data_IF_171051041039
#
_entry.id   IF_171051041039
#
_cell.length_a   1.000
_cell.length_b   1.000
_cell.length_c   1.000
_cell.angle_alpha   90.00
_cell.angle_beta   90.00
_cell.angle_gamma   90.00
#
_symmetry.space_group_name_H-M   'P 1'
#
loop_
_entity.id
_entity.type
_entity.pdbx_description
1 polymer ?
#
# COMPACT_ATOMS: atom_id res chain seq x y z
N UNK A 1 -33.15 -2.33 -10.08
CA UNK A 1 -31.37 -2.27 -9.81
C UNK A 1 -30.95 -1.93 -8.55
N UNK A 2 -30.78 -2.55 -7.66
CA UNK A 2 -30.22 -2.04 -6.05
C UNK A 2 -28.33 -1.18 -6.36
N UNK A 3 -28.67 0.26 -5.85
CA UNK A 3 -27.48 1.01 -5.77
C UNK A 3 -26.72 0.28 -4.45
N UNK A 4 -26.61 -0.78 -4.46
CA UNK A 4 -25.58 -1.06 -3.12
C UNK A 4 -23.99 -0.86 -4.09
N UNK A 5 -23.23 -0.23 -2.84
CA UNK A 5 -21.98 0.13 -3.25
C UNK A 5 -21.43 -1.53 -3.57
N UNK A 6 -20.31 -1.18 -4.34
CA UNK A 6 -19.73 -2.79 -5.60
C UNK A 6 -18.84 -3.72 -4.03
N UNK A 7 -18.57 -3.06 -2.74
CA UNK A 7 -17.82 -3.38 -1.62
C UNK A 7 -18.81 -4.04 -0.36
N UNK A 8 -20.28 -3.51 -0.36
CA UNK A 8 -20.93 -3.83 0.83
C UNK A 8 -21.34 -5.07 1.50
N UNK A 9 -21.19 -6.06 0.88
CA UNK A 9 -21.21 -7.26 1.12
C UNK A 9 -19.88 -7.77 1.44
N UNK A 10 -18.63 -7.47 1.41
CA UNK A 10 -17.70 -7.78 1.69
C UNK A 10 -17.04 -7.14 2.95
N UNK A 11 -17.26 -5.96 2.99
CA UNK A 11 -17.24 -5.02 4.14
C UNK A 11 -18.06 -5.14 5.01
N UNK A 12 -18.97 -5.90 4.90
CA UNK A 12 -20.49 -6.34 6.03
C UNK A 12 -19.96 -7.57 6.76
N UNK A 13 -19.07 -8.74 6.05
CA UNK A 13 -18.40 -9.91 6.37
C UNK A 13 -17.20 -8.94 7.09
N UNK A 14 -16.12 -8.56 6.82
CA UNK A 14 -14.83 -7.79 7.28
C UNK A 14 -15.43 -7.20 8.75
N UNK A 15 -16.37 -6.30 8.74
CA UNK A 15 -16.92 -5.58 9.35
C UNK A 15 -17.31 -6.75 10.99
N UNK A 16 -18.00 -7.78 10.35
CA UNK A 16 -18.51 -8.33 11.24
C UNK A 16 -17.83 -9.86 11.93
N UNK A 17 -16.59 -9.92 10.96
CA UNK A 17 -15.71 -10.90 12.01
C UNK A 17 -14.62 -9.90 12.75
N UNK A 18 -14.48 -8.55 12.19
CA UNK A 18 -13.30 -7.77 13.10
C UNK A 18 -13.45 -7.06 13.85
N UNK A 19 -15.13 -6.83 13.36
CA UNK A 19 -15.27 -5.23 14.18
C UNK A 19 -15.35 -4.08 12.99
N UNK A 20 -14.52 -4.02 11.95
CA UNK A 20 -14.27 -2.70 11.41
C UNK A 20 -13.53 -3.65 10.06
N UNK A 21 -13.27 -2.97 9.26
CA UNK A 21 -12.76 -3.36 8.04
C UNK A 21 -10.96 -3.70 8.06
N UNK A 22 -10.00 -4.59 8.42
CA UNK A 22 -9.17 -4.94 8.97
C UNK A 22 -8.05 -4.07 7.89
N UNK A 23 -6.66 -3.22 8.15
CA UNK A 23 -5.89 -2.89 7.48
C UNK A 23 -5.20 -3.36 6.59
N UNK A 24 -4.61 -3.01 5.23
CA UNK A 24 -3.88 -3.98 4.57
C UNK A 24 -2.96 -4.87 5.08
N UNK A 25 -1.82 -4.05 6.06
CA UNK A 25 -1.13 -5.18 6.55
C UNK A 25 -1.45 -6.60 7.59
N UNK A 26 -2.93 -6.82 7.75
CA UNK A 26 -3.45 -7.85 8.45
C UNK A 26 -3.34 -8.34 7.39
N UNK A 27 -4.39 -8.33 6.24
CA UNK A 27 -4.60 -9.24 5.09
C UNK A 27 -3.87 -9.35 4.52
N UNK A 28 -2.61 -8.38 4.12
CA UNK A 28 -1.86 -8.81 3.36
C UNK A 28 -0.08 -8.66 3.67
N UNK A 29 0.51 -8.86 5.02
CA UNK A 29 1.29 -8.68 6.05
C UNK A 29 2.37 -9.11 5.27
N UNK A 30 2.82 -9.53 3.79
CA UNK A 30 4.29 -9.77 3.19
C UNK A 30 4.25 -8.65 1.85
N UNK A 31 3.55 -7.94 2.43
CA UNK A 31 3.42 -6.92 1.00
C UNK A 31 4.01 -5.44 1.54
N UNK A 32 4.92 -4.92 1.14
CA UNK A 32 5.02 -3.53 1.53
C UNK A 32 4.26 -2.96 1.21
N UNK A 33 3.79 -1.45 1.99
CA UNK A 33 3.36 -0.31 1.46
C UNK A 33 3.43 -0.01 -0.20
N UNK A 34 4.64 0.15 -0.50
CA UNK A 34 4.67 0.48 -1.80
C UNK A 34 5.16 -0.68 -3.35
N UNK A 35 4.95 -1.50 -2.59
CA UNK A 35 4.75 -2.74 -3.77
C UNK A 35 3.44 -2.66 -5.05
N UNK A 36 4.14 -3.06 -6.17
CA UNK A 36 3.12 -2.79 -7.14
C UNK A 36 1.75 -3.40 -7.06
N UNK A 37 1.62 -4.61 -6.18
CA UNK A 37 0.17 -5.20 -5.80
C UNK A 37 -0.48 -4.68 -4.80
N UNK A 38 -0.41 -3.34 -4.86
CA UNK A 38 -1.70 -2.15 -4.52
C UNK A 38 -1.96 -1.64 -5.48
N UNK A 39 -1.72 -1.57 -6.42
CA UNK A 39 -1.58 -0.59 -7.77
C UNK A 39 -2.62 -1.67 -8.67
N UNK A 40 -2.32 -3.17 -8.84
CA UNK A 40 -3.04 -4.11 -9.48
C UNK A 40 -3.31 -5.02 -8.90
N UNK A 41 -4.83 -5.41 -9.47
CA UNK A 41 -5.09 -7.10 -8.79
C UNK A 41 -6.30 -6.71 -7.41
N UNK A 42 -5.55 -8.13 -6.57
CA UNK A 42 -6.40 -8.40 -5.22
C UNK A 42 -5.94 -7.28 -4.18
N UNK A 43 -4.80 -6.69 -4.25
CA UNK A 43 -4.39 -5.65 -3.25
C UNK A 43 -4.69 -4.19 -3.77
N UNK A 44 -5.03 -4.23 -4.74
CA UNK A 44 -5.71 -2.76 -5.50
C UNK A 44 -7.63 -2.35 -5.28
N UNK A 45 -8.02 -3.63 -5.34
CA UNK A 45 -9.26 -4.06 -5.21
C UNK A 45 -9.34 -3.88 -3.43
N UNK A 46 -8.84 -4.28 -2.72
CA UNK A 46 -8.65 -4.42 -1.13
C UNK A 46 -8.68 -2.87 -0.76
N UNK A 47 -7.50 -2.40 -1.59
CA UNK A 47 -7.72 -0.52 -0.99
C UNK A 47 -8.73 0.27 -1.31
N UNK A 48 -9.66 0.16 -2.64
CA UNK A 48 -10.54 0.77 -3.05
C UNK A 48 -12.09 0.45 -2.07
N UNK A 49 -12.22 -0.66 -1.50
CA UNK A 49 -13.20 -1.10 -0.45
C UNK A 49 -12.84 -1.03 0.72
N UNK A 50 -11.30 -0.78 1.15
CA UNK A 50 -11.08 0.23 2.28
C UNK A 50 -11.33 1.27 2.54
N UNK A 51 -10.60 2.26 1.23
CA UNK A 51 -10.82 3.39 0.92
C UNK A 51 -12.66 3.69 0.88
N UNK A 52 -13.29 2.74 0.16
CA UNK A 52 -14.72 3.10 0.62
C UNK A 52 -15.70 2.92 1.62
N UNK A 53 -15.23 1.93 2.35
CA UNK A 53 -15.35 1.93 3.68
C UNK A 53 -15.30 3.13 4.62
N UNK A 54 -13.48 3.54 4.81
CA UNK A 54 -13.51 4.40 5.90
C UNK A 54 -13.96 5.77 5.23
N UNK A 55 -14.41 6.11 3.87
CA UNK A 55 -15.08 7.35 3.82
C UNK A 55 -16.76 7.19 4.00
N UNK A 56 -17.27 5.99 3.95
CA UNK A 56 -18.65 5.70 4.32
C UNK A 56 -18.53 6.34 6.10
N UNK A 57 -17.12 5.67 7.37
CA UNK A 57 -17.67 6.18 8.06
C UNK A 57 -17.22 7.32 8.69
N UNK A 58 -17.04 8.31 7.94
CA UNK A 58 -16.37 9.26 7.95
C UNK A 58 -15.34 9.73 9.18
N UNK A 59 -13.96 9.03 9.47
CA UNK A 59 -13.47 8.65 10.05
C UNK A 59 -12.75 9.99 10.30
N UNK A 60 -12.28 10.63 11.61
CA UNK A 60 -11.49 11.68 11.93
C UNK A 60 -10.44 11.17 12.90
N UNK A 61 -9.75 11.74 12.99
CA UNK A 61 -8.70 11.92 13.08
C UNK A 61 -8.31 11.11 15.36
N UNK A 62 -9.95 11.09 15.98
CA UNK A 62 -9.72 10.24 17.11
C UNK A 62 -10.42 9.03 16.49
N UNK A 63 -11.29 8.75 15.52
CA UNK A 63 -11.78 7.62 15.26
C UNK A 63 -10.49 6.77 14.71
N UNK A 64 -9.39 7.31 13.84
CA UNK A 64 -8.24 6.83 13.49
C UNK A 64 -7.14 6.67 14.14
N UNK A 65 -7.28 7.01 15.56
CA UNK A 65 -6.41 6.47 16.54
C UNK A 65 -6.58 5.30 17.46
N UNK A 66 -8.46 5.79 17.10
CA UNK A 66 -8.57 4.15 18.41
C UNK A 66 -8.70 2.98 17.00
N UNK A 67 -9.17 3.27 15.70
CA UNK A 67 -8.43 2.32 15.06
C UNK A 67 -7.33 1.42 14.92
N UNK A 68 -6.14 2.39 14.56
CA UNK A 68 -4.68 1.99 15.09
C UNK A 68 -4.48 1.37 16.67
N UNK A 69 -4.96 1.88 17.27
CA UNK A 69 -5.32 1.45 18.72
C UNK A 69 -5.41 -0.02 19.06
N UNK A 70 -6.74 -0.65 18.00
CA UNK A 70 -7.12 -1.55 17.99
C UNK A 70 -6.34 -2.83 16.64
N UNK A 71 -5.64 -2.01 16.01
CA UNK A 71 -4.62 -2.96 14.32
C UNK A 71 -3.00 -1.61 15.00
N UNK A 72 -2.62 -1.96 15.99
CA UNK A 72 -1.05 -1.36 15.56
C UNK A 72 -0.36 -2.03 14.35
N UNK A 73 -0.31 -0.87 14.18
CA UNK A 73 0.48 -0.62 12.46
C UNK A 73 2.26 -1.37 12.75
N UNK A 74 2.48 -1.84 11.86
CA UNK A 74 4.07 -2.64 11.93
C UNK A 74 5.26 -1.59 11.50
N UNK A 75 5.91 -1.03 12.23
CA UNK A 75 7.08 -0.20 11.86
C UNK A 75 6.95 0.90 10.18
N UNK A 76 7.34 -0.36 9.51
CA UNK A 76 7.51 -0.39 7.77
C UNK A 76 6.08 0.10 7.32
N UNK A 77 4.51 0.50 7.93
CA UNK A 77 3.75 1.00 7.70
C UNK A 77 3.34 1.91 8.89
N UNK A 78 4.14 2.63 9.19
CA UNK A 78 3.76 3.81 9.91
C UNK A 78 3.52 5.11 9.09
N UNK A 79 4.37 5.33 8.17
CA UNK A 79 4.04 6.29 7.23
C UNK A 79 2.78 6.32 6.74
N UNK A 80 1.95 4.93 6.21
CA UNK A 80 0.33 4.84 5.74
C UNK A 80 -0.24 5.57 6.64
N UNK A 81 -0.24 4.94 7.88
CA UNK A 81 -0.71 5.49 9.31
C UNK A 81 -0.99 6.52 9.77
N UNK A 82 0.52 7.16 9.31
CA UNK A 82 0.32 8.93 9.62
C UNK A 82 -0.60 9.44 8.69
N UNK A 83 -0.17 9.25 6.93
CA UNK A 83 -1.36 9.74 6.16
C UNK A 83 -2.54 9.64 6.25
N UNK A 84 -2.94 8.42 6.87
CA UNK A 84 -4.68 8.02 7.57
C UNK A 84 -4.90 8.78 8.31
N UNK A 85 -4.43 9.37 9.51
CA UNK A 85 -4.70 9.84 10.87
C UNK A 85 -4.80 11.30 10.38
N UNK A 86 -3.76 11.71 9.57
CA UNK A 86 -3.65 13.80 9.57
C UNK A 86 -3.85 14.25 8.16
N UNK A 87 -3.83 13.12 7.14
CA UNK A 87 -4.34 13.75 5.99
C UNK A 87 -3.25 14.52 5.28
N UNK A 88 -1.54 13.70 5.15
CA UNK A 88 -0.78 14.84 5.00
C UNK A 88 -0.21 15.14 3.87
N UNK A 89 -0.79 13.65 2.65
CA UNK A 89 -0.82 14.00 1.22
C UNK A 89 -1.89 15.19 0.94
N UNK A 90 -3.20 15.49 1.37
CA UNK A 90 -4.15 16.41 1.06
C UNK A 90 -3.61 17.96 1.70
N UNK A 91 -2.85 17.94 2.66
CA UNK A 91 -2.17 19.10 3.37
C UNK A 91 -1.22 19.41 2.32
N UNK A 92 -0.25 18.82 2.04
CA UNK A 92 0.90 19.14 0.97
C UNK A 92 0.69 19.78 -0.38
N UNK A 93 -0.63 19.24 -0.49
CA UNK A 93 -1.17 19.62 -2.09
C UNK A 93 -1.73 20.98 -2.19
N UNK A 94 -2.17 21.27 -0.55
CA UNK A 94 -2.87 22.96 -0.20
C UNK A 94 -1.85 24.42 -0.14
N UNK A 95 -0.46 23.38 0.24
CA UNK A 95 0.63 24.21 0.62
C UNK A 95 1.45 24.48 -0.58
N UNK A 96 1.64 23.90 -1.74
CA UNK A 96 1.77 24.14 -2.61
C UNK A 96 1.03 25.21 -3.89
N UNK A 97 1.46 26.61 -3.47
CA UNK A 97 0.45 27.23 -4.33
C UNK A 97 0.85 27.23 -5.80
N UNK A 98 -0.25 27.32 -6.61
CA UNK A 98 -0.78 26.99 -8.03
C UNK A 98 0.27 26.93 -8.74
N UNK A 99 1.94 27.04 -8.94
CA UNK A 99 2.77 26.90 -9.77
C UNK A 99 3.88 25.93 -9.28
N UNK A 100 3.63 24.79 -9.83
CA UNK A 100 4.57 23.97 -9.56
C UNK A 100 3.84 23.19 -10.49
N UNK A 101 4.39 23.06 -12.15
CA UNK A 101 4.46 22.84 -13.33
C UNK A 101 5.10 21.40 -13.16
N UNK A 102 5.68 21.05 -12.26
CA UNK A 102 6.43 19.49 -12.52
C UNK A 102 5.18 18.25 -11.84
N UNK A 103 4.84 17.83 -12.47
CA UNK A 103 4.04 16.55 -12.79
C UNK A 103 4.63 15.48 -11.78
N UNK A 104 5.44 15.31 -10.52
CA UNK A 104 5.87 14.38 -9.71
C UNK A 104 5.68 14.46 -8.45
N UNK A 105 4.11 14.89 -8.05
CA UNK A 105 3.43 14.76 -7.24
C UNK A 105 3.07 12.59 -6.70
N UNK A 106 4.38 12.30 -6.79
CA UNK A 106 4.27 11.00 -6.43
C UNK A 106 3.58 10.50 -5.09
N UNK A 107 2.71 10.85 -4.74
CA UNK A 107 2.92 9.86 -3.02
C UNK A 107 3.33 9.28 -1.98
N UNK A 108 4.37 10.01 -1.60
CA UNK A 108 5.89 10.08 -1.21
C UNK A 108 5.76 9.33 0.25
N UNK A 109 5.48 8.31 0.46
CA UNK A 109 4.94 7.92 2.09
C UNK A 109 6.71 7.19 2.27
N UNK A 110 8.04 7.38 1.70
CA UNK A 110 8.54 7.57 2.66
C UNK A 110 9.42 8.33 2.98
N UNK A 111 10.08 7.52 4.26
CA UNK A 111 10.52 8.37 5.63
C UNK A 111 11.77 8.98 5.62
N UNK A 112 12.87 8.20 4.51
CA UNK A 112 13.72 8.56 3.88
C UNK A 112 14.10 9.81 3.33
N UNK A 113 12.69 10.27 2.18
CA UNK A 113 12.48 11.01 1.22
C UNK A 113 12.06 12.18 1.88
N UNK A 114 10.67 12.13 2.92
CA UNK A 114 9.97 13.40 3.00
C UNK A 114 10.30 13.82 4.86
N UNK A 115 9.47 14.69 5.40
CA UNK A 115 10.13 15.02 6.81
C UNK A 115 8.61 15.06 6.82
N UNK A 116 8.88 13.55 7.72
CA UNK A 116 7.55 13.22 8.60
C UNK A 116 7.80 13.76 10.46
N UNK A 117 8.50 14.50 10.66
CA UNK A 117 9.40 14.83 12.02
C UNK A 117 8.04 15.01 13.00
N UNK A 118 7.45 16.08 12.56
CA UNK A 118 6.03 16.69 13.39
C UNK A 118 5.45 15.41 13.66
N UNK A 119 4.99 14.76 13.23
CA UNK A 119 4.08 13.43 12.85
C UNK A 119 4.92 12.39 13.46
N UNK A 120 6.04 11.92 13.41
CA UNK A 120 6.56 10.78 13.97
C UNK A 120 6.99 11.10 15.66
N UNK A 121 6.40 12.49 16.06
CA UNK A 121 6.63 12.60 17.52
C UNK A 121 5.01 12.63 17.96
N UNK A 122 4.19 12.84 17.28
CA UNK A 122 2.84 12.53 17.84
C UNK A 122 2.46 10.91 17.84
N UNK A 123 3.31 9.73 16.57
CA UNK A 123 2.81 8.53 16.99
C UNK A 123 3.70 8.27 17.75
N UNK A 124 4.89 8.88 18.40
CA UNK A 124 5.52 8.08 19.47
C UNK A 124 4.59 8.72 20.70
N UNK A 125 4.51 10.05 21.06
CA UNK A 125 3.61 10.35 22.01
C UNK A 125 1.87 9.02 21.94
N UNK A 126 1.65 8.82 20.86
CA UNK A 126 0.62 7.79 20.90
C UNK A 126 0.32 6.09 21.06
N UNK A 127 2.07 6.06 21.16
CA UNK A 127 2.64 4.69 21.39
C UNK A 127 2.79 3.84 20.03
N UNK A 128 2.15 4.09 18.80
CA UNK A 128 2.85 3.93 17.78
C UNK A 128 3.66 3.03 17.10
N UNK A 129 4.90 4.00 17.56
CA UNK A 129 5.84 3.92 16.60
C UNK A 129 6.96 4.91 16.88
N UNK A 130 8.45 5.00 16.49
CA UNK A 130 9.10 6.05 16.47
C UNK A 130 9.58 6.65 15.10
N UNK A 131 10.17 7.49 14.73
CA UNK A 131 10.83 7.57 13.31
C UNK A 131 11.81 6.67 13.15
N UNK A 132 13.17 6.35 14.07
CA UNK A 132 14.22 5.96 13.80
C UNK A 132 13.48 4.21 14.08
N UNK A 133 12.46 3.76 13.98
CA UNK A 133 11.85 2.10 14.17
C UNK A 133 11.70 1.99 12.50
N UNK A 134 10.87 3.24 11.84
CA UNK A 134 10.57 3.14 10.88
C UNK A 134 11.34 3.17 9.99
N UNK A 135 12.54 4.36 10.23
CA UNK A 135 13.90 4.17 9.04
C UNK A 135 14.64 3.03 8.64
N UNK A 136 14.14 2.49 10.23
CA UNK A 136 15.31 1.19 10.53
C UNK A 136 14.43 0.16 9.59
N UNK A 137 13.35 -0.48 9.80
CA UNK A 137 12.30 -1.57 9.14
C UNK A 137 12.33 -1.13 7.44
N UNK A 138 12.25 0.16 7.15
CA UNK A 138 12.28 0.43 5.43
C UNK A 138 14.10 0.49 5.10
N UNK A 139 15.02 0.39 5.62
CA UNK A 139 16.14 0.09 5.46
C UNK A 139 16.60 -1.15 5.33
N UNK A 140 16.08 -2.39 6.52
CA UNK A 140 16.14 -3.51 6.10
C UNK A 140 15.44 -3.98 5.11
N UNK A 141 14.14 -3.68 5.12
CA UNK A 141 13.24 -4.00 3.64
C UNK A 141 14.42 -3.86 2.53
N UNK A 142 14.09 -2.70 2.17
CA UNK A 142 15.55 -1.87 0.93
C UNK A 142 16.36 -2.99 0.72
N UNK A 143 17.23 -3.22 1.51
CA UNK A 143 18.62 -4.44 1.91
C UNK A 143 18.08 -5.94 1.73
N UNK A 144 16.95 -6.32 2.27
CA UNK A 144 16.10 -7.42 2.29
C UNK A 144 15.65 -7.58 -0.01
N UNK A 145 15.62 -6.58 -0.38
CA UNK A 145 15.19 -6.67 -1.78
C UNK A 145 16.12 -6.41 -2.57
N UNK A 146 17.31 -6.06 -2.33
CA UNK A 146 18.50 -6.08 -2.98
C UNK A 146 19.27 -7.15 -3.02
N UNK A 147 19.36 -8.25 -1.55
CA UNK A 147 19.44 -9.51 -1.61
C UNK A 147 19.10 -9.90 -2.25
N UNK A 148 17.79 -10.29 -2.53
CA UNK A 148 16.70 -11.16 -3.24
C UNK A 148 16.81 -10.60 -4.69
N UNK A 149 17.32 -9.58 -5.29
CA UNK A 149 17.44 -8.81 -6.53
C UNK A 149 19.27 -9.77 -6.98
N UNK A 150 19.48 -9.70 -6.01
CA UNK A 150 21.49 -9.68 -6.55
C UNK A 150 21.19 -11.95 -6.59
N UNK A 151 20.90 -12.52 -5.63
CA UNK A 151 20.64 -13.88 -5.82
C UNK A 151 19.93 -14.19 -7.22
N UNK A 152 18.77 -13.34 -7.20
CA UNK A 152 17.73 -13.78 -8.78
C UNK A 152 18.99 -13.72 -9.68
N UNK A 153 19.86 -12.27 -9.91
CA UNK A 153 20.87 -12.09 -11.04
C UNK A 153 21.81 -12.63 -11.06
N UNK A 154 22.25 -13.51 -9.87
CA UNK A 154 23.22 -14.64 -10.21
C UNK A 154 22.51 -15.82 -10.45
N UNK A 155 21.51 -16.39 -10.03
CA UNK A 155 20.91 -17.51 -10.57
C UNK A 155 20.15 -17.70 -12.33
N UNK A 156 19.43 -16.50 -12.35
CA UNK A 156 19.29 -16.23 -13.77
C UNK A 156 20.29 -15.84 -15.01
N UNK A 157 21.48 -15.93 -14.84
CA UNK A 157 22.85 -15.32 -15.71
C UNK A 157 21.97 -14.19 -16.43
N UNK A 158 21.82 -12.89 -15.49
CA UNK A 158 21.81 -11.92 -16.43
C UNK A 158 22.59 -11.09 -16.10
N UNK A 159 23.75 -11.22 -17.95
CA UNK A 159 24.82 -9.96 -18.10
C UNK A 159 24.07 -8.93 -18.77
N UNK A 160 23.91 -8.06 -18.45
CA UNK A 160 23.79 -6.55 -18.61
C UNK A 160 22.96 -5.60 -18.00
N UNK A 161 23.74 -4.39 -17.43
CA UNK A 161 23.33 -2.79 -17.89
C UNK A 161 21.85 -2.56 -17.58
N UNK A 162 21.24 -2.59 -16.69
CA UNK A 162 20.20 -1.61 -16.24
C UNK A 162 20.31 -1.00 -15.06
N UNK A 163 21.51 0.41 -15.54
CA UNK A 163 22.04 1.49 -14.66
C UNK A 163 20.75 1.95 -13.82
N UNK A 164 20.89 1.65 -12.50
CA UNK A 164 19.67 2.30 -11.69
C UNK A 164 19.95 3.66 -12.16
N UNK A 165 18.96 4.14 -12.28
CA UNK A 165 18.73 5.99 -12.23
C UNK A 165 18.78 5.82 -10.39
N UNK A 166 19.42 6.86 -9.34
CA UNK A 166 19.05 7.56 -8.41
C UNK A 166 17.75 8.18 -8.45
N UNK A 167 16.61 7.80 -7.71
CA UNK A 167 15.59 8.48 -8.04
C UNK A 167 14.22 6.96 -8.93
N UNK A 168 13.65 6.36 -7.98
CA UNK A 168 12.17 5.53 -7.63
C UNK A 168 12.74 4.46 -9.20
N UNK A 169 13.15 3.50 -8.64
CA UNK A 169 12.29 2.57 -9.75
C UNK A 169 12.10 1.03 -9.11
N UNK A 170 10.69 0.95 -9.02
CA UNK A 170 9.71 -0.48 -8.66
C UNK A 170 10.39 -1.50 -9.31
N UNK A 171 10.71 -2.38 -8.14
CA UNK A 171 11.08 -3.82 -8.87
C UNK A 171 10.12 -4.88 -8.72
N UNK A 172 9.56 -3.91 -10.33
CA UNK A 172 8.54 -5.19 -10.91
C UNK A 172 9.04 -6.46 -10.88
N UNK A 173 8.71 -7.71 -9.78
CA UNK A 173 8.74 -8.73 -10.06
C UNK A 173 7.72 -9.49 -10.68
N UNK A 174 7.67 -9.33 -12.19
CA UNK A 174 6.84 -10.55 -13.10
C UNK A 174 7.47 -12.07 -12.79
N UNK A 175 6.89 -12.67 -12.03
CA UNK A 175 7.14 -14.04 -12.48
C UNK A 175 6.61 -14.51 -13.53
N UNK A 176 7.60 -15.30 -14.54
CA UNK A 176 6.53 -15.87 -15.70
C UNK A 176 6.23 -17.11 -15.58
N UNK A 177 6.09 -17.53 -14.27
CA UNK A 177 5.19 -18.72 -13.71
C UNK A 177 3.57 -18.23 -12.88
N UNK A 178 3.63 -16.92 -12.98
CA UNK A 178 2.30 -16.34 -12.14
C UNK A 178 1.37 -16.36 -13.42
N UNK A 179 1.95 -16.06 -14.20
CA UNK A 179 0.98 -16.08 -15.82
C UNK A 179 0.54 -17.40 -16.65
N UNK A 180 0.95 -18.44 -15.80
CA UNK A 180 1.07 -20.15 -15.81
C UNK A 180 -0.23 -20.72 -15.58
N UNK A 181 -0.05 -20.16 -13.87
CA UNK A 181 -1.01 -21.09 -12.88
C UNK A 181 -2.76 -19.84 -12.65
N UNK A 182 -2.79 -18.65 -13.40
CA UNK A 182 -4.34 -18.24 -13.23
C UNK A 182 -4.55 -18.49 -14.30
N UNK A 183 -4.38 -19.71 -15.13
CA UNK A 183 -5.60 -19.49 -16.77
C UNK A 183 -6.42 -20.56 -16.09
N UNK A 184 -7.43 -20.00 -15.63
CA UNK A 184 -9.00 -20.69 -15.02
C UNK A 184 -9.03 -20.82 -16.85
N UNK A 185 -9.44 -22.40 -17.62
CA UNK A 185 -10.11 -22.06 -18.80
C UNK A 185 -11.50 -21.20 -18.92
N UNK A 186 -11.36 -20.52 -19.63
CA UNK A 186 -12.20 -19.73 -20.13
C UNK A 186 -13.34 -20.30 -21.20
N UNK A 187 -14.36 -20.93 -20.62
CA UNK A 187 -15.30 -21.68 -21.26
C UNK A 187 -16.22 -20.85 -23.02
N UNK A 188 -15.51 -21.39 -23.38
CA UNK A 188 -16.21 -20.85 -24.81
C UNK A 188 -17.50 -21.08 -25.08
N UNK A 189 -18.63 -20.90 -24.63
CA UNK A 189 -19.84 -20.60 -25.04
C UNK A 189 -20.09 -20.68 -26.69
N UNK A 190 -19.62 -21.87 -27.36
CA UNK A 190 -20.08 -21.70 -29.20
C UNK A 190 -21.47 -21.93 -28.84
N UNK A 191 -22.43 -20.77 -29.44
CA UNK A 191 -23.65 -20.31 -29.92
C UNK A 191 -23.56 -20.87 -31.48
N UNK A 192 -23.96 -22.22 -31.82
CA UNK A 192 -24.12 -22.89 -32.77
C UNK A 192 -25.83 -22.18 -33.37
N UNK A 193 -25.52 -21.72 -34.44
CA UNK A 193 -26.87 -21.46 -34.97
C UNK A 193 -27.23 -22.52 -35.93
N UNK A 194 -28.47 -23.16 -35.87
CA UNK A 194 -29.47 -23.71 -37.07
C UNK A 194 -30.80 -23.49 -36.00
#
# INVERSE_FOLDING_TARGET
MSDDAPYEEEINKLVAEHGAVPPPYVTFPDIHPFEISWRIGSGESYLMMYSAWSAKEGMGEAQWIEYFRKFPPPPIWLTWAIDCIWSVAEKVEENIGENSDDDHDEFNLDPLEFDYWCYFRRTAALGFGTESDCKRAWEENRERRKKKWEAWRVRDGYSQNILMPVGIKYIVCFSRNYLLRNRAPYQRNAKTNQ
#
